data_IF_214886879235
#
_entry.id   IF_214886879235
#
_cell.length_a   1.000
_cell.length_b   1.000
_cell.length_c   1.000
_cell.angle_alpha   90.00
_cell.angle_beta   90.00
_cell.angle_gamma   90.00
#
_symmetry.space_group_name_H-M   'P 1'
#
loop_
_entity.id
_entity.type
_entity.pdbx_description
1 polymer ?
#
# COMPACT_ATOMS: atom_id res chain seq x y z
N UNK A 1 -17.96 -8.69 -11.14
CA UNK A 1 -18.81 -9.43 -10.45
C UNK A 1 -18.31 -10.26 -10.69
N UNK A 2 -18.37 -11.82 -10.43
CA UNK A 2 -17.82 -12.69 -10.39
C UNK A 2 -16.02 -13.40 -10.96
N UNK A 3 -15.80 -13.22 -9.71
CA UNK A 3 -14.29 -13.62 -9.93
C UNK A 3 -14.02 -14.56 -9.27
N UNK A 4 -12.56 -15.44 -9.56
CA UNK A 4 -12.57 -17.14 -8.90
C UNK A 4 -12.02 -16.53 -7.85
N UNK A 5 -12.47 -17.63 -6.85
CA UNK A 5 -11.82 -17.45 -5.46
C UNK A 5 -10.31 -17.31 -5.06
N UNK A 6 -10.04 -16.08 -4.64
CA UNK A 6 -8.40 -16.01 -4.38
C UNK A 6 -8.32 -15.51 -2.68
N UNK A 7 -7.31 -16.11 -2.47
CA UNK A 7 -6.70 -15.44 -1.24
C UNK A 7 -5.46 -15.07 -1.69
N UNK A 8 -4.97 -13.46 -1.47
CA UNK A 8 -3.61 -13.08 -2.19
C UNK A 8 -3.19 -11.73 -0.84
N UNK A 9 -1.67 -11.61 -1.08
CA UNK A 9 -1.53 -10.43 -0.06
C UNK A 9 -1.38 -9.57 -1.44
N UNK A 10 -1.24 -8.07 -0.31
CA UNK A 10 -1.23 -6.78 -1.09
C UNK A 10 0.16 -6.35 -1.24
N UNK A 11 0.34 -5.64 -2.26
CA UNK A 11 1.56 -4.61 -2.72
C UNK A 11 1.55 -3.42 -2.30
N UNK A 12 2.07 -2.87 -1.13
CA UNK A 12 2.13 -1.02 -1.00
C UNK A 12 1.17 -0.46 -2.66
N UNK A 13 0.16 0.49 -2.39
CA UNK A 13 -0.03 1.22 -3.68
C UNK A 13 -1.25 1.86 -3.45
N UNK A 14 -2.28 2.09 -4.72
CA UNK A 14 -3.50 2.70 -4.59
C UNK A 14 -4.68 1.67 -4.73
N UNK A 15 -5.89 1.81 -3.65
CA UNK A 15 -7.32 1.01 -3.76
C UNK A 15 -8.07 1.99 -4.42
N UNK A 16 -8.97 1.37 -5.61
CA UNK A 16 -9.92 2.40 -5.97
C UNK A 16 -11.15 1.81 -5.88
N UNK A 17 -12.18 2.27 -5.26
CA UNK A 17 -13.85 1.40 -5.04
C UNK A 17 -14.53 2.19 -6.25
N UNK A 18 -15.13 1.01 -6.74
CA UNK A 18 -15.87 2.10 -7.54
C UNK A 18 -17.53 1.73 -6.99
N UNK A 19 -18.71 2.68 -6.44
CA UNK A 19 -19.98 2.45 -6.37
C UNK A 19 -20.92 2.21 -7.65
N UNK A 20 -21.69 2.11 -6.83
CA UNK A 20 -22.79 1.56 -7.89
C UNK A 20 -23.28 3.09 -8.12
N UNK A 21 -23.19 3.76 -8.20
CA UNK A 21 -23.58 5.32 -8.52
C UNK A 21 -22.66 5.78 -9.65
N UNK A 22 -21.45 5.03 -9.54
CA UNK A 22 -20.17 5.39 -10.75
C UNK A 22 -19.08 6.26 -9.85
N UNK A 23 -19.14 6.79 -8.57
CA UNK A 23 -18.14 7.55 -8.09
C UNK A 23 -17.09 6.71 -7.52
N UNK A 24 -15.87 7.21 -7.33
CA UNK A 24 -14.70 6.61 -7.53
C UNK A 24 -13.80 7.25 -5.89
N UNK A 25 -13.80 6.49 -5.18
CA UNK A 25 -13.17 6.62 -3.37
C UNK A 25 -11.89 6.01 -3.78
N UNK A 26 -10.64 6.84 -3.43
CA UNK A 26 -9.58 5.96 -3.49
C UNK A 26 -8.73 6.52 -2.23
N UNK A 27 -7.83 5.27 -2.29
CA UNK A 27 -7.36 4.80 -0.99
C UNK A 27 -6.55 4.93 -0.89
N UNK A 28 -5.08 5.52 0.11
CA UNK A 28 -3.64 4.74 -0.13
C UNK A 28 -3.52 3.99 1.19
N UNK A 29 -2.95 2.90 1.22
CA UNK A 29 -2.71 2.17 3.03
C UNK A 29 -1.04 3.00 3.81
N UNK A 30 -1.25 3.84 4.42
CA UNK A 30 -0.05 4.19 5.08
C UNK A 30 0.70 3.66 6.19
N UNK A 31 1.66 3.77 6.22
CA UNK A 31 2.40 3.28 8.09
C UNK A 31 3.30 4.03 8.33
N UNK A 32 3.19 4.26 9.35
CA UNK A 32 4.45 5.19 9.83
C UNK A 32 6.15 4.69 9.66
N UNK A 33 5.80 3.92 8.76
CA UNK A 33 6.60 3.15 8.65
C UNK A 33 6.70 2.90 6.92
N UNK A 34 5.68 3.50 6.19
CA UNK A 34 5.51 3.26 4.37
C UNK A 34 5.09 1.82 4.07
N UNK A 35 4.64 0.48 4.84
CA UNK A 35 4.36 -0.24 4.17
C UNK A 35 2.82 -0.70 4.69
N UNK A 36 2.15 -0.91 3.33
CA UNK A 36 0.86 -1.94 3.72
C UNK A 36 1.55 -3.59 3.20
N UNK A 37 1.06 -4.05 4.41
CA UNK A 37 0.87 -5.23 3.72
C UNK A 37 -0.67 -5.55 4.41
N UNK A 38 -1.61 -5.92 3.33
CA UNK A 38 -2.66 -5.95 3.03
C UNK A 38 -3.14 -7.50 2.96
N UNK A 39 -4.78 -8.20 3.14
CA UNK A 39 -4.95 -9.43 2.22
C UNK A 39 -5.80 -9.04 1.54
N UNK A 40 -6.46 -9.61 0.50
CA UNK A 40 -7.85 -10.15 -0.24
C UNK A 40 -7.98 -10.94 -0.69
N UNK A 41 -9.07 -10.94 0.13
CA UNK A 41 -10.53 -12.61 -0.05
C UNK A 41 -11.16 -12.60 -0.71
N UNK A 42 -11.24 -13.38 -1.71
CA UNK A 42 -12.48 -13.38 -2.73
C UNK A 42 -13.22 -15.03 -2.62
N UNK A 43 -14.63 -14.78 -2.17
CA UNK A 43 -15.18 -15.75 -1.27
C UNK A 43 -15.77 -16.53 -2.77
N UNK A 44 -16.40 -17.59 -2.11
CA UNK A 44 -17.31 -18.86 -3.18
C UNK A 44 -19.09 -17.76 -3.44
N UNK A 45 -19.50 -17.02 -2.53
CA UNK A 45 -20.17 -16.38 -3.31
C UNK A 45 -20.43 -15.43 -3.54
N UNK A 46 -19.10 -14.80 -4.30
CA UNK A 46 -18.47 -13.74 -4.29
C UNK A 46 -18.35 -12.34 -4.07
N UNK A 47 -18.62 -12.59 -2.46
CA UNK A 47 -18.13 -11.42 -1.34
C UNK A 47 -16.39 -11.34 -1.18
N UNK A 48 -16.07 -10.09 -0.93
CA UNK A 48 -14.85 -9.92 -1.26
C UNK A 48 -14.57 -9.18 0.11
N UNK A 49 -13.45 -9.71 0.45
CA UNK A 49 -12.35 -8.76 2.28
C UNK A 49 -11.35 -8.43 1.51
N UNK A 50 -11.57 -6.75 2.20
CA UNK A 50 -10.57 -6.33 1.77
C UNK A 50 -10.08 -6.06 3.36
N UNK A 51 -8.30 -6.51 3.76
CA UNK A 51 -7.60 -6.16 4.99
C UNK A 51 -6.56 -5.42 4.30
N UNK A 52 -6.38 -4.14 5.42
CA UNK A 52 -5.32 -3.33 5.39
C UNK A 52 -4.92 -2.91 6.77
N UNK A 53 -4.02 -3.18 7.10
CA UNK A 53 -3.35 -2.98 8.39
C UNK A 53 -3.95 -1.22 8.34
N UNK A 54 -3.67 0.24 7.71
CA UNK A 54 -3.88 1.32 7.84
C UNK A 54 -4.38 1.61 6.31
N UNK A 55 -5.69 2.34 5.86
CA UNK A 55 -6.22 2.64 4.91
C UNK A 55 -6.78 4.43 4.81
N UNK A 56 -6.12 5.44 4.22
CA UNK A 56 -5.93 6.65 4.35
C UNK A 56 -6.59 7.08 2.99
N UNK A 57 -7.83 8.13 3.17
CA UNK A 57 -7.63 8.53 1.80
C UNK A 57 -7.00 9.06 0.82
N UNK A 58 -6.95 9.43 -0.51
CA UNK A 58 -5.78 10.13 -0.93
C UNK A 58 -5.91 11.09 -0.88
N UNK A 59 -6.72 12.58 -0.78
CA UNK A 59 -7.13 13.38 -0.41
C UNK A 59 -6.29 14.09 0.44
N UNK A 60 -6.14 13.00 1.80
CA UNK A 60 -5.32 13.25 2.94
C UNK A 60 -3.28 13.57 3.13
N UNK A 61 -3.14 13.07 1.90
CA UNK A 61 -1.92 12.80 1.86
C UNK A 61 -0.62 13.65 1.64
N UNK A 62 0.02 14.30 2.56
CA UNK A 62 0.76 15.45 2.34
C UNK A 62 2.18 14.85 1.41
N UNK A 63 1.79 15.38 0.14
CA UNK A 63 2.88 15.11 -0.95
C UNK A 63 4.30 15.56 -0.34
N UNK A 64 4.99 16.72 -0.08
CA UNK A 64 5.52 17.28 1.20
C UNK A 64 6.63 16.19 1.21
N UNK A 65 5.91 15.28 2.42
CA UNK A 65 6.13 14.89 3.44
C UNK A 65 6.60 13.55 2.73
N UNK A 66 6.34 13.26 1.70
CA UNK A 66 5.92 12.14 1.40
C UNK A 66 7.52 12.00 0.24
N UNK A 67 7.61 13.19 -0.83
CA UNK A 67 9.02 13.39 -1.00
C UNK A 67 10.32 13.66 -0.13
N UNK A 68 10.15 14.26 1.08
CA UNK A 68 11.03 14.19 1.92
C UNK A 68 11.42 12.71 2.65
N UNK A 69 10.18 12.37 2.67
CA UNK A 69 10.86 10.37 3.42
C UNK A 69 11.49 9.72 2.45
N UNK A 70 11.08 10.06 1.23
CA UNK A 70 11.57 9.03 -0.01
C UNK A 70 12.88 9.58 -0.33
N UNK A 71 13.50 11.18 -0.06
CA UNK A 71 14.68 11.40 -0.04
C UNK A 71 15.75 10.66 0.74
N UNK A 72 14.93 10.69 2.04
CA UNK A 72 15.96 9.85 3.43
C UNK A 72 15.85 8.78 3.18
N UNK A 73 14.79 8.05 2.40
CA UNK A 73 14.77 6.74 2.47
C UNK A 73 16.27 6.24 1.23
N UNK A 74 16.55 6.75 0.50
CA UNK A 74 17.30 6.94 -0.58
C UNK A 74 18.39 7.50 -0.38
N UNK A 75 18.93 8.26 1.03
CA UNK A 75 20.05 8.78 1.31
C UNK A 75 20.57 7.15 2.25
N UNK A 76 19.47 6.65 2.58
CA UNK A 76 19.85 5.54 3.56
C UNK A 76 20.03 4.00 2.92
N UNK A 77 19.32 4.15 2.02
CA UNK A 77 19.66 2.67 1.25
C UNK A 77 21.31 3.26 0.38
N UNK A 78 21.50 4.52 0.16
CA UNK A 78 22.85 4.42 -0.48
C UNK A 78 24.13 4.61 0.82
N UNK A 79 23.85 4.24 1.74
CA UNK A 79 24.67 4.54 2.84
C UNK A 79 24.61 3.21 3.72
N UNK A 80 23.64 1.93 3.52
CA UNK A 80 23.41 1.02 3.94
C UNK A 80 24.79 0.20 3.74
N UNK A 81 25.29 -0.11 4.78
CA UNK A 81 26.98 -1.24 4.57
C UNK A 81 26.49 -2.60 4.80
N UNK A 82 25.44 -3.04 5.18
CA UNK A 82 25.07 -4.89 5.34
C UNK A 82 23.75 -5.40 4.09
N UNK A 83 23.59 -6.31 3.99
CA UNK A 83 22.28 -6.65 3.03
C UNK A 83 21.34 -6.54 3.99
N UNK A 84 21.05 -6.49 5.08
CA UNK A 84 20.05 -6.54 6.15
C UNK A 84 19.45 -4.91 6.16
N UNK A 85 20.62 -4.05 6.64
CA UNK A 85 19.67 -2.93 6.20
C UNK A 85 19.40 -2.24 5.03
N UNK A 86 20.30 -2.84 3.80
CA UNK A 86 20.02 -2.69 2.99
C UNK A 86 18.15 -2.92 1.68
N UNK A 87 18.13 -4.06 2.02
CA UNK A 87 16.71 -4.79 2.25
C UNK A 87 15.73 -3.95 2.70
N UNK A 88 15.78 -3.56 4.15
CA UNK A 88 14.65 -2.89 4.40
C UNK A 88 15.17 -1.20 3.97
N UNK A 89 16.17 -0.79 3.86
CA UNK A 89 15.87 0.72 2.72
C UNK A 89 15.64 0.30 1.09
N UNK A 90 15.66 -0.65 0.76
CA UNK A 90 15.01 -0.75 -1.04
C UNK A 90 13.77 -1.07 -0.59
N UNK A 91 12.52 -1.90 0.58
CA UNK A 91 11.72 -1.45 0.90
C UNK A 91 10.85 -0.39 1.20
N UNK A 92 11.98 0.51 1.85
CA UNK A 92 11.62 1.85 2.47
C UNK A 92 11.00 2.56 1.17
N UNK A 93 12.05 2.60 -0.09
CA UNK A 93 12.24 3.55 -1.40
C UNK A 93 10.91 2.93 -2.35
N UNK A 94 10.25 1.47 -2.11
CA UNK A 94 9.55 1.25 -2.91
C UNK A 94 8.05 1.66 -2.70
#
# INVERSE_FOLDING_TARGET
PKHVPLLAVLKPGVVTVFENDGSAKRYFGNDNNNRIIGTVTINDDSSVQVLAEEAVPVENIDVQAAREALNKAQQQLSSASDEVSRAEAQIAVE
#
